data_IF_045232972889
#
_entry.id   IF_045232972889
#
_cell.length_a   1.000
_cell.length_b   1.000
_cell.length_c   1.000
_cell.angle_alpha   90.00
_cell.angle_beta   90.00
_cell.angle_gamma   90.00
#
_symmetry.space_group_name_H-M   'P 1'
#
loop_
_entity.id
_entity.type
_entity.pdbx_description
1 polymer ?
#
# COMPACT_ATOMS: atom_id res chain seq x y z
N UNK A 1 -8.37 12.15 3.63
CA UNK A 1 -7.07 10.71 3.15
C UNK A 1 -7.17 10.60 1.95
N UNK A 2 -8.52 9.86 1.59
CA UNK A 2 -8.25 9.03 0.19
C UNK A 2 -8.18 10.29 -0.57
N UNK A 3 -9.24 11.26 -0.78
CA UNK A 3 -8.46 12.42 -1.87
C UNK A 3 -6.65 12.67 -2.09
N UNK A 4 -6.20 12.83 -0.57
CA UNK A 4 -4.52 13.14 -0.24
C UNK A 4 -3.92 11.67 -1.32
N UNK A 5 -4.53 10.64 -0.91
CA UNK A 5 -3.66 9.55 -1.46
C UNK A 5 -3.85 9.01 -2.97
N UNK A 6 -4.88 9.37 -3.45
CA UNK A 6 -5.29 9.04 -4.81
C UNK A 6 -4.93 10.82 -5.69
N UNK A 7 -4.47 12.17 -5.34
CA UNK A 7 -3.95 12.94 -5.74
C UNK A 7 -2.57 12.71 -5.60
N UNK A 8 -1.39 12.08 -4.93
CA UNK A 8 -0.57 11.61 -5.13
C UNK A 8 -0.26 9.75 -5.84
N UNK A 9 -0.82 9.96 -6.87
CA UNK A 9 -0.84 8.61 -7.49
C UNK A 9 -0.86 9.07 -9.03
N UNK A 10 -0.67 8.19 -9.89
CA UNK A 10 -0.75 8.01 -10.90
C UNK A 10 -1.64 7.31 -11.63
N UNK A 11 -2.36 6.37 -10.49
CA UNK A 11 -2.90 5.51 -10.88
C UNK A 11 -4.39 5.85 -11.26
N UNK A 12 -5.25 5.16 -12.20
CA UNK A 12 -6.78 5.84 -12.50
C UNK A 12 -7.55 5.73 -11.22
N UNK A 13 -8.41 6.95 -11.10
CA UNK A 13 -9.85 7.21 -10.27
C UNK A 13 -10.32 5.63 -9.83
N UNK A 14 -10.57 4.90 -10.98
CA UNK A 14 -11.08 3.75 -10.28
C UNK A 14 -10.68 3.36 -9.18
N UNK A 15 -9.32 3.09 -8.88
CA UNK A 15 -8.46 2.41 -7.78
C UNK A 15 -9.08 3.53 -6.65
N UNK A 16 -9.57 4.00 -6.15
CA UNK A 16 -10.27 4.91 -5.18
C UNK A 16 -10.56 4.31 -3.71
N UNK A 17 -10.96 2.51 -4.46
CA UNK A 17 -12.31 1.77 -3.11
C UNK A 17 -10.19 1.20 -2.45
N UNK A 18 -9.75 1.17 -3.06
CA UNK A 18 -8.37 0.46 -2.02
C UNK A 18 -7.97 1.51 -1.57
N UNK A 19 -7.90 2.57 -1.78
CA UNK A 19 -7.55 3.82 -1.05
C UNK A 19 -8.36 3.76 0.06
N UNK A 20 -9.75 4.18 -0.32
CA UNK A 20 -10.62 3.82 1.35
C UNK A 20 -10.37 3.13 2.00
N UNK A 21 -10.18 1.88 1.69
CA UNK A 21 -9.97 0.46 2.65
C UNK A 21 -8.84 1.14 3.14
N UNK A 22 -7.69 0.98 2.79
CA UNK A 22 -6.27 1.45 3.17
C UNK A 22 -6.71 2.61 3.99
N UNK A 23 -7.43 4.35 4.23
CA UNK A 23 -7.49 5.17 4.61
C UNK A 23 -8.42 4.87 5.87
N UNK A 24 -9.31 3.43 5.78
CA UNK A 24 -10.58 3.10 7.05
C UNK A 24 -9.24 2.59 8.03
N UNK A 25 -8.50 1.12 7.51
CA UNK A 25 -7.93 0.52 8.43
C UNK A 25 -6.51 1.38 8.93
N UNK A 26 -6.01 2.47 8.26
CA UNK A 26 -5.12 3.39 9.00
C UNK A 26 -5.92 3.94 9.91
N UNK A 27 -7.19 4.73 9.84
CA UNK A 27 -7.75 5.29 11.22
C UNK A 27 -7.97 4.45 12.26
N UNK A 28 -8.61 3.22 11.96
CA UNK A 28 -8.68 2.10 12.92
C UNK A 28 -7.20 2.28 13.97
N UNK A 29 -6.33 2.46 13.51
CA UNK A 29 -5.17 1.73 13.80
C UNK A 29 -4.29 3.54 14.44
N UNK A 30 -5.12 4.35 14.53
CA UNK A 30 -4.94 5.91 15.26
C UNK A 30 -4.90 6.03 16.07
N UNK A 31 -4.76 6.35 16.94
CA UNK A 31 -5.84 7.51 18.19
C UNK A 31 -5.97 8.50 18.13
N UNK A 32 -7.35 8.83 18.82
CA UNK A 32 -7.86 10.09 18.61
C UNK A 32 -7.54 11.19 19.68
N UNK A 33 -7.55 12.64 19.56
CA UNK A 33 -7.06 13.50 20.35
C UNK A 33 -7.92 13.58 22.05
N UNK A 34 -9.38 12.73 21.90
CA UNK A 34 -10.16 12.44 22.92
C UNK A 34 -9.91 11.15 23.74
N UNK A 35 -9.53 10.02 23.24
CA UNK A 35 -8.77 8.78 23.33
C UNK A 35 -8.06 8.38 23.10
N UNK A 36 -7.11 8.10 24.16
CA UNK A 36 -5.49 7.71 23.57
C UNK A 36 -5.72 6.23 23.32
N UNK A 37 -6.58 5.03 23.42
CA UNK A 37 -6.70 4.32 22.60
C UNK A 37 -7.02 4.06 21.31
N UNK A 38 -6.09 3.49 20.55
CA UNK A 38 -6.72 3.11 19.46
C UNK A 38 -8.32 2.76 19.11
N UNK A 39 -9.23 2.45 18.14
CA UNK A 39 -10.15 1.92 17.79
C UNK A 39 -10.24 0.35 17.17
N UNK A 40 -8.60 0.28 16.81
CA UNK A 40 -8.64 -1.50 16.81
C UNK A 40 -8.36 -1.71 18.05
N UNK A 41 -7.73 -1.21 19.19
CA UNK A 41 -7.69 -1.54 20.68
C UNK A 41 -8.23 -1.81 21.34
N UNK A 42 -9.56 -0.95 21.40
CA UNK A 42 -10.60 -0.73 21.90
C UNK A 42 -11.50 -1.66 21.50
N UNK A 43 -11.66 -2.50 20.10
CA UNK A 43 -12.32 -3.40 19.63
C UNK A 43 -11.65 -4.70 20.14
N UNK A 44 -10.48 -5.11 19.84
CA UNK A 44 -10.12 -6.33 19.88
C UNK A 44 -9.12 -6.64 21.13
N UNK A 45 -9.14 -5.12 22.41
CA UNK A 45 -8.53 -5.51 23.65
C UNK A 45 -6.80 -6.11 23.06
N UNK A 46 -6.09 -5.69 22.37
CA UNK A 46 -4.71 -5.34 21.86
C UNK A 46 -4.34 -4.67 20.97
N UNK A 47 -3.19 -3.89 20.90
CA UNK A 47 -2.60 -3.35 20.66
C UNK A 47 -2.53 -3.61 18.78
N UNK A 48 -2.49 -2.97 18.13
CA UNK A 48 -2.45 -3.06 16.53
C UNK A 48 -0.77 -3.47 16.08
N UNK A 49 -0.55 -4.07 15.47
CA UNK A 49 1.12 -4.39 14.54
C UNK A 49 1.22 -3.13 13.79
N UNK A 50 2.03 -2.52 13.99
CA UNK A 50 2.23 -2.23 12.57
C UNK A 50 3.42 -1.89 11.46
N UNK A 51 4.08 -3.09 11.84
CA UNK A 51 5.21 -3.71 10.89
C UNK A 51 4.65 -3.97 9.72
N UNK A 52 3.45 -4.85 9.40
CA UNK A 52 3.10 -4.60 8.54
C UNK A 52 2.73 -3.49 7.16
N UNK A 53 2.41 -2.13 8.06
CA UNK A 53 2.09 -1.22 7.36
C UNK A 53 3.19 -0.83 6.26
N UNK A 54 2.66 -0.59 5.21
CA UNK A 54 3.16 0.03 3.85
C UNK A 54 3.10 1.40 3.34
N UNK A 55 3.61 2.08 2.70
CA UNK A 55 3.39 3.39 2.34
C UNK A 55 2.61 3.26 0.97
N UNK A 56 1.50 3.45 1.02
CA UNK A 56 0.40 3.39 -0.25
C UNK A 56 1.26 4.35 -1.39
N UNK A 57 1.20 3.64 -2.70
CA UNK A 57 1.70 3.30 -3.52
C UNK A 57 3.49 3.19 -4.23
N UNK A 58 3.78 2.55 -2.71
CA UNK A 58 5.37 2.19 -2.34
C UNK A 58 5.78 1.13 -4.30
N UNK A 59 6.33 1.29 -4.62
CA UNK A 59 7.29 0.81 -5.17
C UNK A 59 7.38 -0.92 -4.59
N UNK A 60 7.46 -2.10 -5.18
CA UNK A 60 7.94 -3.66 -4.82
C UNK A 60 7.95 -4.44 -5.52
N UNK A 61 9.51 -5.07 -5.26
CA UNK A 61 9.49 -6.50 -6.10
C UNK A 61 8.70 -7.67 -5.78
N UNK A 62 8.33 -7.98 -6.64
CA UNK A 62 7.07 -9.02 -6.04
C UNK A 62 7.67 -10.34 -7.05
N UNK A 63 7.90 -11.65 -6.36
CA UNK A 63 8.49 -12.98 -6.93
C UNK A 63 7.54 -13.45 -7.51
N UNK A 64 7.73 -13.54 -9.14
CA UNK A 64 6.73 -14.36 -10.02
C UNK A 64 6.93 -16.02 -9.51
N UNK A 65 5.75 -16.36 -9.50
CA UNK A 65 5.97 -17.82 -9.29
C UNK A 65 6.02 -18.47 -10.20
N UNK A 66 6.01 -18.03 -11.52
CA UNK A 66 6.06 -18.68 -12.81
C UNK A 66 7.02 -17.92 -14.15
N UNK A 67 7.77 -18.80 -14.70
CA UNK A 67 8.78 -18.29 -15.54
C UNK A 67 9.82 -19.48 -16.06
N UNK A 68 10.57 -19.50 -16.79
CA UNK A 68 11.43 -19.93 -17.39
C UNK A 68 13.32 -20.04 -16.60
N UNK A 69 14.11 -20.71 -16.29
CA UNK A 69 15.18 -20.85 -16.13
C UNK A 69 16.37 -19.62 -16.16
N UNK A 70 15.68 -18.71 -17.40
CA UNK A 70 16.24 -17.84 -17.27
C UNK A 70 15.50 -16.37 -17.22
N UNK A 71 14.40 -16.54 -16.64
CA UNK A 71 13.20 -15.25 -17.35
C UNK A 71 13.40 -14.70 -15.57
N UNK A 72 13.08 -13.60 -15.61
CA UNK A 72 13.17 -12.24 -14.32
C UNK A 72 12.26 -13.15 -13.61
N UNK A 73 12.95 -13.45 -12.39
CA UNK A 73 11.84 -14.39 -11.32
C UNK A 73 11.38 -12.72 -10.16
N UNK A 74 11.58 -11.51 -10.46
CA UNK A 74 11.02 -10.44 -9.65
C UNK A 74 10.14 -9.01 -11.03
N UNK A 75 9.22 -9.26 -10.47
CA UNK A 75 8.37 -7.98 -11.16
C UNK A 75 8.19 -6.65 -10.70
N UNK A 76 8.32 -5.47 -10.67
CA UNK A 76 8.22 -4.66 -10.14
C UNK A 76 7.14 -3.93 -10.33
N UNK A 77 6.22 -3.88 -8.96
CA UNK A 77 4.84 -3.81 -9.16
C UNK A 77 4.47 -2.72 -7.91
N UNK A 78 3.24 -2.09 -8.08
CA UNK A 78 2.65 -1.07 -7.42
C UNK A 78 2.02 -1.55 -5.93
N UNK A 79 2.21 -1.15 -4.44
CA UNK A 79 1.65 -1.08 -3.52
C UNK A 79 0.11 -0.37 -3.96
N UNK A 80 -1.03 -1.28 -3.67
CA UNK A 80 -2.26 -0.64 -4.00
C UNK A 80 -3.24 -0.95 -2.35
N UNK A 81 -2.55 -1.99 -1.44
CA UNK A 81 -3.49 -2.59 0.14
C UNK A 81 -3.78 -3.46 0.50
N UNK A 82 -4.33 -3.58 1.09
CA UNK A 82 -4.18 -4.65 1.78
C UNK A 82 -6.09 -5.93 1.90
N UNK A 83 -5.63 -6.83 1.88
CA UNK A 83 -6.55 -8.23 1.65
C UNK A 83 -7.48 -7.81 2.77
N UNK A 84 -8.93 -8.30 2.87
CA UNK A 84 -9.88 -8.51 4.21
C UNK A 84 -9.58 -9.64 4.55
N UNK A 85 -9.64 -10.93 3.82
CA UNK A 85 -9.94 -12.42 4.04
C UNK A 85 -8.42 -13.02 4.09
N UNK A 86 -7.40 -12.37 3.38
CA UNK A 86 -5.92 -12.95 2.89
C UNK A 86 -4.77 -12.55 3.63
N UNK A 87 -4.16 -12.95 4.40
CA UNK A 87 -2.49 -12.29 4.66
C UNK A 87 -1.88 -12.12 3.26
N UNK A 88 -1.49 -10.30 3.00
CA UNK A 88 -0.56 -10.22 2.21
C UNK A 88 -0.77 -8.24 1.83
N UNK A 89 -0.85 -8.46 0.66
CA UNK A 89 -1.02 -7.26 -0.18
C UNK A 89 -1.67 -7.47 -1.63
N UNK A 90 -2.48 -6.57 -1.49
CA UNK A 90 -3.00 -5.78 -2.86
C UNK A 90 -1.76 -5.27 -3.92
N UNK A 91 -1.07 -6.36 -4.75
CA UNK A 91 -0.58 -5.10 -5.87
C UNK A 91 -0.92 -4.88 -7.12
N UNK A 92 -0.45 -3.78 -7.82
CA UNK A 92 -0.69 -3.66 -9.24
C UNK A 92 0.58 -3.60 -10.42
N UNK A 93 0.30 -4.45 -10.93
CA UNK A 93 1.83 -4.59 -12.71
C UNK A 93 1.15 -3.67 -13.30
N UNK A 94 1.83 -2.33 -13.16
CA UNK A 94 1.35 -1.84 -15.03
C UNK A 94 1.99 -2.27 -16.26
N UNK A 95 2.26 -3.44 -16.59
CA UNK A 95 2.68 -4.08 -17.53
C UNK A 95 1.82 -4.72 -17.83
N UNK A 96 1.44 -5.90 -17.14
CA UNK A 96 0.19 -6.64 -17.72
C UNK A 96 -1.31 -5.83 -17.06
N UNK A 97 -1.25 -4.80 -16.52
CA UNK A 97 -2.22 -3.89 -15.92
C UNK A 97 -3.50 -5.21 -14.65
N UNK A 98 -3.02 -6.22 -13.85
CA UNK A 98 -3.81 -6.80 -12.86
C UNK A 98 -3.43 -6.37 -11.80
N UNK A 99 -4.20 -7.17 -11.12
CA UNK A 99 -4.51 -6.99 -9.43
C UNK A 99 -4.30 -8.11 -9.36
N UNK A 100 -3.38 -8.42 -8.20
CA UNK A 100 -2.98 -9.77 -7.57
C UNK A 100 -2.50 -9.48 -6.21
N UNK A 101 -2.69 -10.44 -5.14
CA UNK A 101 -2.35 -10.72 -3.85
C UNK A 101 -0.99 -11.27 -3.71
N UNK A 102 -0.24 -10.90 -3.18
CA UNK A 102 1.20 -11.56 -2.42
C UNK A 102 1.68 -11.13 -1.20
N UNK A 103 1.81 -12.16 -0.13
CA UNK A 103 2.54 -11.50 0.61
C UNK A 103 4.26 -11.85 0.84
N UNK A 104 4.82 -12.35 0.62
CA UNK A 104 6.56 -12.36 0.43
C UNK A 104 7.07 -11.70 -0.97
N UNK A 105 7.07 -10.18 -0.56
CA UNK A 105 7.46 -9.22 -1.50
C UNK A 105 8.54 -8.09 -0.78
N UNK A 106 9.76 -7.45 -1.49
CA UNK A 106 10.64 -6.53 -1.17
C UNK A 106 10.28 -4.72 -1.57
N UNK A 107 9.76 -4.23 -0.24
CA UNK A 107 9.50 -3.26 -0.20
C UNK A 107 10.44 -2.22 -1.04
N UNK A 108 10.26 -1.08 -2.00
CA UNK A 108 11.09 0.05 -1.73
C UNK A 108 10.78 1.15 -1.76
N UNK A 109 10.76 1.28 -0.02
CA UNK A 109 9.88 2.18 1.03
C UNK A 109 11.42 3.63 1.53
N UNK A 110 12.36 3.10 0.77
CA UNK A 110 13.65 4.01 1.12
C UNK A 110 13.84 4.83 -0.13
N UNK A 111 13.50 4.72 -1.23
CA UNK A 111 14.00 5.05 -2.79
C UNK A 111 12.44 5.94 -3.55
N UNK A 112 11.60 5.72 -1.89
CA UNK A 112 10.47 7.18 -2.13
C UNK A 112 11.06 8.52 -2.90
N UNK A 113 11.00 9.17 -3.78
CA UNK A 113 11.58 10.65 -3.81
C UNK A 113 10.75 11.28 -2.80
N UNK A 114 11.50 11.98 -2.22
CA UNK A 114 11.09 13.86 -1.62
C UNK A 114 10.76 14.12 -3.19
N UNK A 115 9.87 14.24 -2.95
CA UNK A 115 9.13 15.06 -4.50
C UNK A 115 9.29 16.42 -4.55
N UNK A 116 10.64 16.00 -5.60
CA UNK A 116 11.27 17.89 -5.79
C UNK A 116 10.15 18.62 -6.44
N UNK A 117 8.84 18.31 -6.82
CA UNK A 117 8.07 19.38 -7.38
C UNK A 117 7.79 20.35 -7.20
N UNK A 118 8.06 20.87 -5.99
CA UNK A 118 7.39 22.25 -6.07
C UNK A 118 8.71 23.60 -6.59
N UNK A 119 9.30 23.70 -7.51
CA UNK A 119 10.36 23.99 -8.32
C UNK A 119 9.59 24.82 -9.85
N UNK A 120 8.38 24.42 -9.92
CA UNK A 120 8.02 24.72 -11.15
C UNK A 120 6.84 25.08 -11.30
N UNK A 121 6.64 26.06 -9.89
CA UNK A 121 5.46 27.06 -10.36
C UNK A 121 5.80 28.36 -9.54
N UNK A 122 6.31 29.32 -10.04
CA UNK A 122 6.93 31.01 -9.67
C UNK A 122 7.08 31.84 -10.93
#
# INVERSE_FOLDING_TARGET
>A
MVRSMMSFTELPPSFWDYALETTAKLLNMEPSKTVPHTPYEIWHGKPASYKYLRVWRSHAYVKRLVGDKLDSRFSLCRFIGYPKETAGYYFYDLSEQKIFILRNTVFLEKDFPADNRRDEVT
#
